data_IF_862086063797
#
_entry.id   IF_862086063797
#
_cell.length_a   1.000
_cell.length_b   1.000
_cell.length_c   1.000
_cell.angle_alpha   90.00
_cell.angle_beta   90.00
_cell.angle_gamma   90.00
#
_symmetry.space_group_name_H-M   'P 1'
#
loop_
_entity.id
_entity.type
_entity.pdbx_description
1 polymer ?
#
# COMPACT_ATOMS: atom_id res chain seq x y z
N UNK A 1 -17.17 -14.94 -5.78
CA UNK A 1 -16.31 -13.76 -6.47
C UNK A 1 -17.38 -12.51 -5.93
N UNK A 2 -17.06 -11.96 -4.74
CA UNK A 2 -17.40 -10.84 -4.29
C UNK A 2 -18.02 -9.82 -5.66
N UNK A 3 -18.99 -9.24 -5.89
CA UNK A 3 -19.35 -8.24 -6.78
C UNK A 3 -19.13 -7.18 -6.35
N UNK A 4 -19.01 -5.99 -7.61
CA UNK A 4 -18.71 -4.64 -7.26
C UNK A 4 -18.77 -3.86 -6.18
N UNK A 5 -20.53 -4.00 -6.24
CA UNK A 5 -20.69 -3.05 -5.22
C UNK A 5 -20.93 -3.48 -3.59
N UNK A 6 -20.68 -4.99 -3.25
CA UNK A 6 -20.09 -5.23 -1.91
C UNK A 6 -18.46 -4.88 -2.10
N UNK A 7 -17.70 -5.19 -2.85
CA UNK A 7 -16.25 -4.25 -2.47
C UNK A 7 -16.46 -2.73 -2.09
N UNK A 8 -17.18 -1.94 -3.14
CA UNK A 8 -17.45 -0.12 -3.00
C UNK A 8 -17.84 -0.22 -1.48
N UNK A 9 -19.05 -1.24 -0.85
CA UNK A 9 -19.43 -0.96 0.50
C UNK A 9 -18.39 -1.29 1.44
N UNK A 10 -17.43 -2.37 1.38
CA UNK A 10 -16.57 -2.95 2.15
C UNK A 10 -15.27 -2.08 2.66
N UNK A 11 -15.10 -1.20 1.08
CA UNK A 11 -14.58 0.07 1.45
C UNK A 11 -14.35 1.17 1.91
N UNK A 12 -16.04 1.64 2.16
CA UNK A 12 -16.77 3.05 2.77
C UNK A 12 -16.63 2.24 4.03
N UNK A 13 -16.88 1.29 4.45
CA UNK A 13 -17.05 0.87 6.09
C UNK A 13 -15.71 0.96 6.57
N UNK A 14 -14.66 0.78 5.94
CA UNK A 14 -12.89 0.44 6.25
C UNK A 14 -12.76 2.53 6.54
N UNK A 15 -13.16 2.67 5.21
CA UNK A 15 -13.04 5.03 5.71
C UNK A 15 -13.76 4.97 6.48
N UNK A 16 -14.86 4.63 7.23
CA UNK A 16 -15.58 5.26 8.40
C UNK A 16 -14.82 5.23 9.59
N UNK A 17 -14.04 3.76 9.53
CA UNK A 17 -13.71 3.41 10.73
C UNK A 17 -12.33 4.19 11.09
N UNK A 18 -11.55 4.35 9.46
CA UNK A 18 -10.18 4.71 9.63
C UNK A 18 -10.02 6.26 10.39
N UNK A 19 -10.92 6.87 10.69
CA UNK A 19 -10.52 8.64 11.36
C UNK A 19 -9.37 9.14 10.11
N UNK A 20 -9.43 8.92 8.48
CA UNK A 20 -8.68 9.37 8.14
C UNK A 20 -9.33 11.03 7.42
N UNK A 21 -8.99 11.95 8.03
CA UNK A 21 -9.63 13.58 7.29
C UNK A 21 -9.21 13.34 6.08
N UNK A 22 -10.13 13.73 5.19
CA UNK A 22 -10.03 14.13 3.63
C UNK A 22 -8.15 14.90 3.59
N UNK A 23 -7.74 15.01 4.40
CA UNK A 23 -6.54 16.13 4.35
C UNK A 23 -5.54 15.64 5.21
N UNK A 24 -5.74 14.30 5.83
CA UNK A 24 -4.64 13.97 6.96
C UNK A 24 -4.23 12.81 6.82
N UNK A 25 -2.69 12.63 6.11
CA UNK A 25 -1.43 11.44 5.60
C UNK A 25 -1.41 11.21 7.19
N UNK A 26 -2.10 10.30 7.70
CA UNK A 26 -2.00 9.62 8.91
C UNK A 26 -2.34 7.93 7.96
N UNK A 27 -1.79 7.45 9.43
CA UNK A 27 -1.95 5.45 9.25
C UNK A 27 -3.62 5.38 9.94
N UNK A 28 -4.31 4.75 8.93
CA UNK A 28 -5.52 4.13 9.19
C UNK A 28 -5.85 3.63 10.56
N UNK A 29 -7.16 4.30 11.33
CA UNK A 29 -7.02 3.12 12.61
C UNK A 29 -7.17 1.50 12.18
N UNK A 30 -6.47 1.21 13.64
CA UNK A 30 -6.43 -0.81 12.93
C UNK A 30 -7.60 -1.22 12.57
N UNK A 31 -8.92 -1.34 13.09
CA UNK A 31 -9.62 -1.22 13.14
C UNK A 31 -10.42 -1.01 11.34
N UNK A 32 -10.00 -0.29 11.11
CA UNK A 32 -10.32 0.06 9.26
C UNK A 32 -9.41 -0.96 8.56
N UNK A 33 -8.05 -1.24 8.74
CA UNK A 33 -7.48 -1.94 7.84
C UNK A 33 -7.82 -3.24 7.58
N UNK A 34 -8.33 -4.45 8.02
CA UNK A 34 -8.82 -5.64 7.28
C UNK A 34 -9.94 -5.42 6.40
N UNK A 35 -10.68 -3.86 6.56
CA UNK A 35 -11.55 -3.69 5.24
C UNK A 35 -11.01 -3.68 4.31
N UNK A 36 -10.09 -2.91 4.55
CA UNK A 36 -8.84 -2.21 3.23
C UNK A 36 -8.17 -3.74 2.75
N UNK A 37 -8.18 -4.40 3.32
CA UNK A 37 -7.31 -5.94 2.88
C UNK A 37 -8.02 -6.59 2.20
N UNK A 38 -9.39 -6.44 2.52
CA UNK A 38 -10.04 -7.65 2.00
C UNK A 38 -10.99 -6.99 0.87
N UNK A 39 -10.75 -5.42 0.85
CA UNK A 39 -11.88 -4.87 -0.53
C UNK A 39 -10.35 -4.43 -1.72
N UNK A 40 -9.33 -4.41 -1.23
CA UNK A 40 -8.03 -4.99 -2.22
C UNK A 40 -8.14 -5.65 -2.67
N UNK A 41 -7.76 -7.03 -2.06
CA UNK A 41 -8.16 -8.32 -2.56
C UNK A 41 -8.89 -8.84 -3.40
N UNK A 42 -10.39 -8.63 -3.14
CA UNK A 42 -11.57 -8.78 -3.88
C UNK A 42 -10.99 -7.88 -5.19
N UNK A 43 -11.43 -7.15 -5.06
CA UNK A 43 -10.75 -5.81 -6.25
C UNK A 43 -9.68 -6.29 -6.84
N UNK A 44 -8.35 -7.00 -6.74
CA UNK A 44 -7.80 -7.92 -7.83
C UNK A 44 -8.46 -8.71 -8.11
N UNK A 45 -8.56 -9.94 -7.69
CA UNK A 45 -9.70 -10.81 -8.11
C UNK A 45 -10.10 -10.63 -9.24
N UNK A 46 -11.63 -9.29 -9.04
CA UNK A 46 -12.50 -8.69 -10.08
C UNK A 46 -11.72 -7.91 -10.73
N UNK A 47 -10.77 -7.06 -11.61
CA UNK A 47 -9.81 -6.67 -12.10
C UNK A 47 -9.59 -7.62 -13.24
N UNK A 48 -8.64 -8.87 -12.37
CA UNK A 48 -7.94 -9.39 -13.18
C UNK A 48 -9.41 -10.66 -14.28
N UNK A 49 -10.69 -10.52 -14.00
CA UNK A 49 -11.47 -10.73 -15.00
C UNK A 49 -12.58 -9.58 -15.49
N UNK A 50 -12.14 -8.78 -15.27
CA UNK A 50 -12.64 -7.35 -16.10
C UNK A 50 -11.42 -6.41 -16.02
N UNK A 51 -10.40 -6.27 -16.33
CA UNK A 51 -9.80 -5.22 -16.39
C UNK A 51 -9.70 -4.09 -17.63
N UNK A 52 -10.66 -3.80 -17.77
CA UNK A 52 -11.63 -2.43 -18.43
C UNK A 52 -12.65 -1.42 -17.71
N UNK A 53 -12.96 -2.72 -16.78
CA UNK A 53 -13.50 -1.89 -15.37
C UNK A 53 -12.88 -0.57 -14.81
N UNK A 54 -13.02 0.83 -15.68
CA UNK A 54 -12.53 1.91 -15.07
C UNK A 54 -13.12 1.85 -13.24
N UNK A 55 -14.01 1.76 -12.89
CA UNK A 55 -14.30 2.20 -11.48
C UNK A 55 -13.66 1.13 -10.19
N UNK A 56 -13.97 -0.47 -11.05
CA UNK A 56 -12.82 -1.07 -10.21
C UNK A 56 -11.32 -0.74 -9.86
N UNK A 57 -11.19 0.06 -11.14
CA UNK A 57 -9.61 0.59 -10.60
C UNK A 57 -9.24 1.77 -9.90
N UNK A 58 -10.44 2.65 -9.72
CA UNK A 58 -10.69 3.70 -8.81
C UNK A 58 -10.62 3.53 -7.03
N UNK A 59 -11.41 2.22 -7.49
CA UNK A 59 -11.70 1.69 -5.84
C UNK A 59 -10.44 1.21 -5.74
N UNK A 60 -9.72 0.45 -6.13
CA UNK A 60 -8.91 -0.23 -5.87
C UNK A 60 -7.16 0.67 -5.50
N UNK A 61 -7.33 1.85 -6.18
CA UNK A 61 -6.46 3.51 -6.24
C UNK A 61 -6.49 4.14 -4.65
N UNK A 62 -8.04 3.86 -4.25
CA UNK A 62 -8.64 3.97 -3.13
C UNK A 62 -8.48 3.37 -1.70
N UNK A 63 -8.17 2.11 -1.99
CA UNK A 63 -7.66 1.26 -0.89
C UNK A 63 -6.25 1.30 -0.91
N UNK A 64 -5.19 1.52 -1.75
CA UNK A 64 -3.99 1.66 -1.46
C UNK A 64 -3.77 3.10 -0.95
N UNK A 65 -4.27 4.25 -1.36
CA UNK A 65 -4.17 5.15 -0.34
C UNK A 65 -4.83 5.01 0.81
N UNK A 66 -5.69 4.72 1.28
CA UNK A 66 -6.49 4.40 2.49
C UNK A 66 -5.08 3.61 3.36
N UNK A 67 -4.34 2.92 2.83
CA UNK A 67 -3.02 1.64 3.29
C UNK A 67 -1.74 2.54 3.07
N UNK A 68 -1.71 4.11 2.70
CA UNK A 68 -0.64 4.87 2.51
C UNK A 68 0.25 4.03 1.19
N UNK A 69 -0.05 3.28 -0.04
CA UNK A 69 0.81 2.69 -0.66
C UNK A 69 0.15 3.65 -2.35
N UNK A 70 1.21 4.92 -1.68
CA UNK A 70 1.36 5.91 -3.10
C UNK A 70 1.30 5.21 -4.19
N UNK A 71 2.65 4.81 -4.31
CA UNK A 71 2.52 4.15 -5.80
C UNK A 71 2.22 3.17 -6.16
N UNK A 72 1.06 2.14 -5.86
CA UNK A 72 0.75 1.47 -5.71
C UNK A 72 -1.11 2.71 -6.55
N UNK A 73 -1.59 3.39 -5.61
CA UNK A 73 -2.52 4.35 -5.68
C UNK A 73 -2.39 5.43 -6.99
N UNK A 74 -1.33 5.47 -7.37
CA UNK A 74 -1.17 6.34 -8.60
C UNK A 74 -1.53 5.36 -9.66
N UNK A 75 -0.44 4.51 -9.58
CA UNK A 75 -0.57 3.64 -10.87
C UNK A 75 -2.04 2.67 -11.36
N UNK A 76 -2.72 2.57 -10.23
CA UNK A 76 -4.55 2.10 -10.25
C UNK A 76 -4.99 3.03 -11.17
N UNK A 77 -4.86 4.83 -10.23
CA UNK A 77 -5.81 5.82 -10.37
C UNK A 77 -5.28 5.80 -12.15
N UNK A 78 -4.40 5.51 -12.73
CA UNK A 78 -3.99 6.37 -14.20
C UNK A 78 -4.57 4.63 -14.83
N UNK A 79 -4.31 3.76 -14.67
CA UNK A 79 -5.57 2.17 -15.03
C UNK A 79 -6.36 2.93 -14.90
N UNK A 80 -7.25 3.45 -14.27
CA UNK A 80 -8.77 3.85 -14.35
C UNK A 80 -9.52 5.43 -15.23
N UNK A 81 -8.13 5.91 -15.62
CA UNK A 81 -8.35 7.39 -16.30
C UNK A 81 -7.75 6.59 -17.81
N UNK A 82 -7.31 5.39 -17.85
CA UNK A 82 -7.14 4.70 -19.29
C UNK A 82 -8.44 3.98 -19.12
N UNK A 83 -8.50 3.34 -18.63
CA UNK A 83 -9.89 2.23 -19.00
C UNK A 83 -11.05 3.35 -19.11
N UNK A 84 -11.78 4.61 -19.05
CA UNK A 84 -13.12 5.08 -18.69
C UNK A 84 -12.82 6.89 -18.71
N UNK A 85 -11.56 7.04 -19.00
CA UNK A 85 -11.30 8.22 -18.49
C UNK A 85 -11.30 9.11 -17.24
N UNK A 86 -10.92 10.32 -17.32
CA UNK A 86 -10.51 11.14 -15.91
C UNK A 86 -11.24 12.34 -16.10
N UNK A 87 -12.03 12.47 -14.62
CA UNK A 87 -12.57 14.02 -14.80
C UNK A 87 -11.52 14.43 -13.86
N UNK A 88 -12.21 16.00 -13.98
CA UNK A 88 -11.44 16.97 -13.10
C UNK A 88 -10.86 16.40 -11.83
N UNK A 89 -11.71 16.05 -11.14
CA UNK A 89 -11.64 15.12 -9.73
C UNK A 89 -10.51 13.80 -9.77
N UNK A 90 -10.82 13.56 -10.73
CA UNK A 90 -9.13 12.15 -11.03
C UNK A 90 -7.87 12.52 -11.20
N UNK A 91 -8.11 13.73 -12.02
CA UNK A 91 -6.73 14.37 -12.38
C UNK A 91 -5.63 15.35 -11.55
N UNK A 92 -7.29 15.82 -10.28
CA UNK A 92 -6.34 16.79 -9.54
C UNK A 92 -5.59 15.16 -7.83
N UNK A 93 -6.51 14.42 -8.25
CA UNK A 93 -6.55 13.32 -6.82
C UNK A 93 -4.99 12.64 -7.51
N UNK A 94 -4.89 12.53 -8.53
CA UNK A 94 -3.81 11.90 -9.39
C UNK A 94 -2.68 12.65 -8.94
N UNK A 95 -2.54 14.23 -9.01
CA UNK A 95 -1.66 14.84 -9.03
C UNK A 95 -1.28 14.77 -7.59
N UNK A 96 -2.19 15.19 -6.75
CA UNK A 96 -1.96 14.81 -5.24
C UNK A 96 -1.20 13.72 -4.77
N UNK A 97 -1.60 12.28 -5.51
CA UNK A 97 -1.05 11.35 -5.05
C UNK A 97 0.12 11.17 -5.72
N UNK A 98 0.82 11.94 -6.74
CA UNK A 98 1.91 11.79 -7.41
C UNK A 98 3.15 13.02 -6.31
N UNK A 99 2.73 13.95 -5.78
CA UNK A 99 3.37 14.66 -4.83
C UNK A 99 3.35 13.96 -3.30
N UNK A 100 2.69 13.04 -2.95
CA UNK A 100 2.78 12.22 -1.88
C UNK A 100 3.44 11.08 -2.19
N UNK A 101 3.72 10.26 -3.33
CA UNK A 101 5.00 9.17 -3.63
C UNK A 101 6.13 9.99 -3.96
N UNK A 102 5.98 11.20 -4.50
CA UNK A 102 7.31 12.11 -4.67
C UNK A 102 8.06 12.56 -3.70
N UNK A 103 6.98 12.78 -2.46
CA UNK A 103 7.64 13.40 -1.26
C UNK A 103 7.87 12.25 0.01
N UNK A 104 7.71 11.17 -0.34
CA UNK A 104 7.69 10.37 0.38
C UNK A 104 9.02 9.82 0.39
N UNK A 105 9.95 9.61 1.69
CA UNK A 105 11.37 9.81 1.66
C UNK A 105 11.75 8.14 1.00
N UNK A 106 12.80 8.70 0.24
CA UNK A 106 13.66 7.38 -0.41
C UNK A 106 14.35 6.53 0.90
N UNK A 107 14.15 5.46 0.57
CA UNK A 107 14.21 4.20 1.39
C UNK A 107 15.55 4.25 2.09
N UNK A 108 16.25 4.80 1.52
CA UNK A 108 18.06 5.51 1.87
C UNK A 108 18.34 4.33 2.46
N UNK A 109 18.57 2.67 1.70
CA UNK A 109 19.48 1.53 1.76
C UNK A 109 19.90 1.84 0.55
N UNK A 110 20.80 1.11 0.47
CA UNK A 110 21.66 0.19 -0.55
C UNK A 110 21.36 -0.89 -1.68
N UNK A 111 21.52 -1.43 -2.56
CA UNK A 111 21.31 -2.03 -3.39
C UNK A 111 21.44 -3.54 -2.31
N UNK A 112 22.69 -3.98 -1.86
CA UNK A 112 23.33 -4.65 -0.87
C UNK A 112 22.60 -4.54 -0.15
N UNK A 113 22.21 -3.62 0.96
CA UNK A 113 21.27 -3.43 2.23
C UNK A 113 20.20 -4.35 1.94
N UNK A 114 19.19 -3.34 0.67
CA UNK A 114 18.11 -4.15 -0.20
C UNK A 114 18.02 -6.10 -0.22
N UNK A 115 18.96 -6.16 -0.91
CA UNK A 115 19.36 -8.03 -1.27
C UNK A 115 19.05 -8.97 0.32
N UNK A 116 20.23 -8.07 1.17
CA UNK A 116 20.01 -8.35 2.60
C UNK A 116 18.66 -8.42 3.13
N UNK A 117 17.98 -7.79 3.27
CA UNK A 117 16.84 -7.28 3.88
C UNK A 117 15.52 -8.31 3.22
N UNK A 118 15.95 -8.61 1.99
CA UNK A 118 15.21 -9.45 1.26
C UNK A 118 15.36 -10.87 1.64
N UNK A 119 16.87 -11.06 1.53
CA UNK A 119 16.83 -12.58 1.99
C UNK A 119 16.69 -13.26 3.00
N UNK A 120 16.77 -12.27 4.76
CA UNK A 120 16.35 -11.78 5.64
C UNK A 120 14.86 -12.49 5.66
N UNK A 121 14.35 -12.09 5.41
CA UNK A 121 12.54 -11.88 5.06
C UNK A 121 12.12 -13.07 4.74
N UNK A 122 12.50 -12.62 3.11
CA UNK A 122 11.96 -14.80 2.99
C UNK A 122 12.59 -15.99 3.63
N UNK A 123 13.56 -15.61 4.53
CA UNK A 123 13.97 -17.00 5.12
C UNK A 123 13.21 -17.03 6.14
N UNK A 124 12.58 -16.06 6.87
CA UNK A 124 11.94 -15.79 7.77
C UNK A 124 10.40 -15.87 7.90
N UNK A 125 9.81 -15.71 6.65
CA UNK A 125 8.48 -15.95 6.11
C UNK A 125 8.40 -17.34 5.90
N UNK A 126 9.57 -18.59 5.16
CA UNK A 126 9.63 -19.49 4.70
C UNK A 126 9.55 -20.40 6.55
N UNK A 127 10.21 -19.95 7.23
CA UNK A 127 9.98 -20.40 8.72
C UNK A 127 8.65 -20.64 9.34
N UNK A 128 8.12 -19.48 9.32
CA UNK A 128 7.18 -19.02 10.46
C UNK A 128 5.66 -18.74 9.53
N UNK A 129 5.86 -18.33 8.28
CA UNK A 129 4.63 -17.55 7.91
C UNK A 129 4.96 -15.71 8.29
N UNK A 130 3.76 -15.43 8.34
CA UNK A 130 3.64 -13.59 8.08
C UNK A 130 2.76 -13.40 9.24
N UNK A 131 2.68 -13.05 10.17
CA UNK A 131 2.11 -12.44 11.42
C UNK A 131 1.67 -10.99 11.37
N UNK A 132 1.40 -10.68 10.24
CA UNK A 132 0.89 -8.97 9.55
C UNK A 132 1.66 -8.50 10.19
N UNK A 133 3.05 -7.93 11.07
CA UNK A 133 3.89 -7.33 11.53
C UNK A 133 5.16 -7.45 11.05
N UNK A 134 5.71 -5.98 11.19
CA UNK A 134 7.17 -5.76 10.84
C UNK A 134 8.21 -6.49 11.63
N UNK A 135 7.95 -7.64 12.44
CA UNK A 135 9.06 -7.56 13.55
C UNK A 135 10.59 -8.43 12.70
N UNK A 136 10.19 -8.92 12.27
CA UNK A 136 11.60 -9.08 11.35
C UNK A 136 12.21 -8.11 10.35
N UNK A 137 11.63 -7.02 9.70
CA UNK A 137 12.12 -5.91 9.22
C UNK A 137 13.00 -4.70 10.22
N UNK A 138 12.03 -4.76 11.25
CA UNK A 138 13.16 -4.29 12.67
C UNK A 138 13.84 -4.81 13.14
N UNK A 139 14.12 -6.69 13.61
CA UNK A 139 15.05 -6.68 13.82
C UNK A 139 16.69 -6.42 12.64
N UNK A 140 16.47 -6.85 11.76
CA UNK A 140 16.95 -6.32 10.56
C UNK A 140 17.70 -5.15 10.22
N UNK A 141 16.97 -4.18 10.73
CA UNK A 141 17.44 -2.41 10.51
C UNK A 141 18.27 -2.27 12.16
N UNK A 142 17.68 -3.51 12.98
CA UNK A 142 18.88 -2.88 14.26
C UNK A 142 20.04 -2.79 13.81
N UNK A 143 20.41 -4.12 13.19
CA UNK A 143 21.92 -4.33 12.94
C UNK A 143 22.58 -3.94 11.49
N UNK A 144 21.76 -3.66 10.67
CA UNK A 144 22.13 -2.98 9.37
C UNK A 144 22.44 -1.12 9.00
N UNK A 145 21.37 -0.31 10.12
CA UNK A 145 20.71 0.96 9.90
C UNK A 145 21.15 1.08 10.94
N UNK A 146 21.50 2.61 11.46
CA UNK A 146 21.19 3.66 12.39
C UNK A 146 20.08 4.07 12.82
N UNK A 147 19.59 3.59 14.12
CA UNK A 147 18.56 3.59 14.64
C UNK A 147 17.82 5.01 14.57
N UNK A 148 18.55 6.15 14.40
CA UNK A 148 18.13 7.51 13.78
C UNK A 148 17.38 6.97 12.31
N UNK A 149 18.21 6.55 11.60
CA UNK A 149 17.98 6.18 10.06
C UNK A 149 16.62 5.16 10.08
N UNK A 150 16.75 4.46 10.98
CA UNK A 150 15.41 3.01 11.44
C UNK A 150 14.46 3.32 11.12
N UNK A 151 13.84 4.90 11.50
CA UNK A 151 12.42 5.53 11.98
C UNK A 151 12.30 5.92 10.17
N UNK A 152 13.13 6.31 9.54
CA UNK A 152 13.08 7.33 8.15
C UNK A 152 12.47 6.12 6.74
N UNK A 153 13.64 5.06 7.20
CA UNK A 153 13.46 3.88 6.48
C UNK A 153 12.37 2.93 6.80
N UNK A 154 11.50 2.87 7.41
CA UNK A 154 10.34 2.06 8.19
C UNK A 154 8.90 3.08 7.49
N UNK A 155 9.41 4.10 7.84
CA UNK A 155 8.19 5.45 7.01
C UNK A 155 8.11 5.34 5.61
N UNK A 156 9.11 5.59 4.99
CA UNK A 156 9.83 4.93 3.56
C UNK A 156 8.62 4.18 2.88
N UNK A 157 8.85 2.38 3.52
CA UNK A 157 8.47 1.67 3.51
C UNK A 157 6.63 1.20 3.54
N UNK A 158 6.72 1.75 4.59
CA UNK A 158 5.06 2.43 4.69
C UNK A 158 4.58 3.24 3.65
N UNK A 159 5.18 4.02 3.07
CA UNK A 159 4.50 5.07 2.21
C UNK A 159 4.51 4.08 0.75
N UNK A 160 5.05 2.78 0.28
CA UNK A 160 5.39 2.21 -0.50
C UNK A 160 4.63 1.00 0.00
N UNK A 161 3.28 0.61 0.92
CA UNK A 161 2.39 -0.34 1.06
C UNK A 161 2.64 -1.36 2.20
N UNK A 162 4.26 -1.54 2.80
CA UNK A 162 5.17 -2.29 3.78
C UNK A 162 4.74 -1.78 5.27
N UNK A 163 3.55 -2.69 5.40
CA UNK A 163 3.23 -2.37 6.79
C UNK A 163 3.34 -4.06 7.79
N UNK A 164 3.08 -5.14 7.02
CA UNK A 164 4.16 -6.60 7.02
C UNK A 164 5.38 -6.74 6.55
N UNK A 165 5.82 -7.33 7.26
CA UNK A 165 7.36 -8.34 6.59
C UNK A 165 6.74 -8.59 5.03
N UNK A 166 5.73 -9.25 5.12
CA UNK A 166 5.24 -9.84 3.70
C UNK A 166 5.25 -8.67 2.65
N UNK A 167 4.63 -7.32 3.10
CA UNK A 167 4.10 -6.57 2.02
C UNK A 167 5.87 -5.39 1.75
N UNK A 168 6.56 -5.61 2.82
CA UNK A 168 7.89 -5.00 2.41
C UNK A 168 8.51 -5.88 1.36
N UNK A 169 8.17 -6.97 1.17
CA UNK A 169 9.32 -7.76 0.19
C UNK A 169 8.25 -6.93 -1.19
N UNK A 170 6.99 -7.32 -0.95
CA UNK A 170 5.90 -7.36 -2.15
C UNK A 170 5.58 -6.02 -2.69
N UNK A 171 6.03 -4.91 -1.72
CA UNK A 171 5.07 -3.65 -2.66
C UNK A 171 6.75 -2.99 -2.68
N UNK A 172 7.68 -3.09 -1.73
CA UNK A 172 9.01 -2.39 -1.01
C UNK A 172 10.23 -2.43 -2.08
N UNK A 173 10.55 -3.64 -2.01
CA UNK A 173 11.94 -4.19 -2.59
C UNK A 173 11.58 -5.01 -4.37
N UNK A 174 10.56 -4.85 -4.36
CA UNK A 174 9.77 -5.46 -5.39
C UNK A 174 9.62 -4.17 -6.83
#
# INVERSE_FOLDING_TARGET
MNNLEELQKELIEGQKLAMQGSYERKEPNKRAVPYFLNAKKGLYEYIKCNPDNSLAWRLLSQCEECLLNYHAAVFNLQKAIQAGGGSKKDLKKLALLKEYRDGAEKLNLSTEQLESLEAHLEESMKSYGCDHSLKHTKEWLVYHVSKAKSRDVIRAMRNRGGFCDCEVIMNVIN
#
